data_IF_626821288534
#
_entry.id   IF_626821288534
#
_cell.length_a   1.000
_cell.length_b   1.000
_cell.length_c   1.000
_cell.angle_alpha   90.00
_cell.angle_beta   90.00
_cell.angle_gamma   90.00
#
_symmetry.space_group_name_H-M   'P 1'
#
loop_
_entity.id
_entity.type
_entity.pdbx_description
1 polymer ?
#
# COMPACT_ATOMS: atom_id res chain seq x y z
N UNK A 1 29.87 83.42 82.34
CA UNK A 1 30.37 84.65 80.79
C UNK A 1 30.86 83.00 80.19
N UNK A 2 30.34 83.37 78.85
CA UNK A 2 30.59 82.36 77.89
C UNK A 2 30.32 80.95 77.68
N UNK A 3 29.57 79.73 77.46
CA UNK A 3 28.61 80.03 75.60
C UNK A 3 29.83 79.49 74.57
N UNK A 4 28.78 78.88 74.07
CA UNK A 4 29.15 78.21 72.71
C UNK A 4 30.14 77.50 72.23
N UNK A 5 30.13 76.33 71.66
CA UNK A 5 29.37 75.98 70.44
C UNK A 5 29.05 74.91 70.15
N UNK A 6 28.15 73.90 69.83
CA UNK A 6 28.09 72.55 69.42
C UNK A 6 28.10 72.59 67.53
N UNK A 7 29.35 71.91 67.29
CA UNK A 7 29.45 71.44 66.15
C UNK A 7 28.54 70.98 64.78
N UNK A 8 27.77 71.47 64.35
CA UNK A 8 26.46 70.53 63.53
C UNK A 8 27.44 69.49 62.51
N UNK A 9 26.41 68.47 63.24
CA UNK A 9 26.30 67.15 61.98
C UNK A 9 26.31 67.28 60.74
N UNK A 10 27.46 67.12 59.46
CA UNK A 10 27.60 67.52 58.40
C UNK A 10 26.73 66.15 57.53
N UNK A 11 25.76 65.59 58.08
CA UNK A 11 24.81 64.72 57.83
C UNK A 11 24.17 64.58 56.48
N UNK A 12 23.85 66.07 56.19
CA UNK A 12 23.66 66.46 54.80
C UNK A 12 23.95 65.82 53.50
N UNK A 13 25.19 65.89 53.07
CA UNK A 13 25.69 65.82 51.80
C UNK A 13 26.07 64.28 51.85
N UNK A 14 26.59 63.18 53.06
CA UNK A 14 27.04 62.07 52.78
C UNK A 14 25.38 61.46 52.61
N UNK A 15 24.13 61.34 53.48
CA UNK A 15 23.03 60.86 52.50
C UNK A 15 22.58 61.23 51.22
N UNK A 16 22.91 62.78 50.87
CA UNK A 16 22.45 62.45 49.42
C UNK A 16 23.32 61.56 48.52
N UNK A 17 24.95 61.88 48.40
CA UNK A 17 25.46 61.13 47.62
C UNK A 17 24.97 59.38 47.84
N UNK A 18 24.78 58.77 48.56
CA UNK A 18 24.11 57.65 48.72
C UNK A 18 22.77 57.25 48.42
N UNK A 19 22.49 58.28 48.39
CA UNK A 19 20.64 58.42 47.53
C UNK A 19 21.00 58.30 46.24
N UNK A 20 22.03 59.26 45.95
CA UNK A 20 22.49 59.27 44.15
C UNK A 20 23.00 57.87 44.02
N UNK A 21 23.81 57.41 44.25
CA UNK A 21 24.39 56.31 44.66
C UNK A 21 23.83 55.16 44.16
N UNK A 22 22.53 55.19 45.11
CA UNK A 22 21.27 53.92 45.16
C UNK A 22 20.64 54.06 43.72
N UNK A 23 20.14 55.36 43.30
CA UNK A 23 19.33 55.86 42.43
C UNK A 23 20.51 55.35 40.95
N UNK A 24 21.29 55.78 40.87
CA UNK A 24 22.22 55.36 39.51
C UNK A 24 22.63 53.76 39.41
N UNK A 25 22.43 53.14 40.73
CA UNK A 25 22.44 51.43 40.67
C UNK A 25 21.43 51.10 39.94
N UNK A 26 19.92 51.31 40.59
CA UNK A 26 19.04 50.99 40.49
C UNK A 26 18.15 51.51 38.74
N UNK A 27 19.23 52.68 38.44
CA UNK A 27 18.72 52.78 36.79
C UNK A 27 19.62 52.01 36.18
N UNK A 28 20.92 51.57 36.41
CA UNK A 28 21.69 50.45 35.77
C UNK A 28 21.20 48.96 35.61
N UNK A 29 20.18 48.77 37.05
CA UNK A 29 19.65 47.13 37.08
C UNK A 29 18.64 47.44 36.26
N UNK A 30 17.64 48.62 35.95
CA UNK A 30 16.38 48.35 34.91
C UNK A 30 16.84 48.57 33.97
N UNK A 31 17.86 49.25 33.26
CA UNK A 31 18.41 49.14 31.93
C UNK A 31 18.85 47.58 31.67
N UNK A 32 19.58 47.33 32.14
CA UNK A 32 20.02 45.81 31.99
C UNK A 32 18.98 44.97 32.04
N UNK A 33 18.02 45.13 33.13
CA UNK A 33 16.58 44.09 32.78
C UNK A 33 16.05 44.43 31.41
N UNK A 34 15.67 45.47 31.59
CA UNK A 34 14.89 46.52 30.13
C UNK A 34 15.70 45.96 28.73
N UNK A 35 16.97 45.72 28.90
CA UNK A 35 17.27 45.28 27.49
C UNK A 35 17.68 43.09 27.55
N UNK A 36 17.58 42.94 28.60
CA UNK A 36 17.39 41.23 29.15
C UNK A 36 15.99 41.21 28.41
N UNK A 37 14.98 41.89 28.49
CA UNK A 37 14.22 41.71 28.03
C UNK A 37 13.25 41.91 27.34
N UNK A 38 13.43 42.51 26.63
CA UNK A 38 13.78 43.41 24.44
C UNK A 38 14.14 42.46 24.23
N UNK A 39 15.44 41.55 24.63
CA UNK A 39 16.36 40.92 23.82
C UNK A 39 16.11 39.34 23.61
N UNK A 40 15.09 38.76 24.90
CA UNK A 40 15.20 37.63 25.02
C UNK A 40 13.61 36.99 25.35
N UNK A 41 13.22 37.72 26.73
CA UNK A 41 11.78 37.21 27.01
C UNK A 41 10.87 37.46 26.31
N UNK A 42 10.50 39.11 25.58
CA UNK A 42 9.51 39.33 24.98
C UNK A 42 9.01 38.46 23.56
N UNK A 43 10.26 37.29 23.13
CA UNK A 43 9.89 36.66 22.36
C UNK A 43 9.86 34.94 22.38
N UNK A 44 10.08 34.55 23.97
CA UNK A 44 9.92 33.44 24.04
C UNK A 44 8.35 33.19 24.70
N UNK A 45 8.05 32.49 24.08
CA UNK A 45 6.26 31.83 24.85
C UNK A 45 6.54 30.56 24.82
N UNK A 46 6.01 29.84 25.42
CA UNK A 46 5.75 28.75 26.22
C UNK A 46 4.12 28.57 25.94
N UNK A 47 3.69 27.31 25.50
CA UNK A 47 2.97 27.28 25.83
C UNK A 47 2.47 25.31 25.95
N UNK A 48 1.94 25.21 26.56
CA UNK A 48 1.27 23.49 26.65
C UNK A 48 0.46 22.67 25.45
N UNK A 49 -0.24 23.88 25.20
CA UNK A 49 -1.00 23.61 24.05
C UNK A 49 -0.79 23.59 22.77
N UNK A 50 -0.15 22.42 22.28
CA UNK A 50 0.53 22.53 21.06
C UNK A 50 0.16 21.08 20.09
N UNK A 51 -0.51 21.78 19.33
CA UNK A 51 -0.82 20.27 18.38
C UNK A 51 -0.10 20.45 17.08
N UNK A 52 0.19 19.47 16.88
CA UNK A 52 0.72 18.71 15.22
C UNK A 52 -0.25 18.84 14.38
N UNK A 53 -0.64 19.11 13.37
CA UNK A 53 -1.20 18.80 11.89
C UNK A 53 -0.75 17.82 10.99
N UNK A 54 -1.44 16.49 10.49
CA UNK A 54 -1.13 15.71 9.49
C UNK A 54 -2.09 15.10 8.77
N UNK A 55 -2.04 14.89 7.32
CA UNK A 55 -2.28 14.24 6.95
C UNK A 55 -3.54 12.70 7.54
N UNK A 56 -4.13 12.68 7.65
CA UNK A 56 -4.68 11.27 8.09
C UNK A 56 -5.18 10.61 7.22
N UNK A 57 -5.52 9.73 6.87
CA UNK A 57 -6.06 8.85 5.53
C UNK A 57 -6.33 7.45 6.25
N UNK A 58 -8.10 6.85 5.69
CA UNK A 58 -8.50 5.86 6.15
C UNK A 58 -7.59 5.33 5.17
N UNK A 59 -7.58 3.17 5.65
CA UNK A 59 -7.13 2.52 5.04
C UNK A 59 -8.02 1.58 5.18
N UNK A 60 -8.58 1.36 3.98
CA UNK A 60 -9.76 0.41 3.54
C UNK A 60 -9.31 -0.58 2.42
N UNK A 61 -9.92 -1.80 2.95
CA UNK A 61 -9.45 -3.28 2.71
C UNK A 61 -10.47 -3.42 1.15
N UNK A 62 -9.71 -3.78 0.15
CA UNK A 62 -10.58 -3.74 -1.57
C UNK A 62 -11.63 -4.77 -1.37
N UNK A 63 -11.47 -5.60 -0.37
CA UNK A 63 -12.39 -6.88 -0.35
C UNK A 63 -12.77 -7.34 0.94
N UNK A 64 -14.06 -7.85 0.79
CA UNK A 64 -14.72 -8.03 2.95
C UNK A 64 -13.93 -9.23 2.80
N UNK A 65 -13.70 -9.72 3.78
CA UNK A 65 -13.01 -10.98 4.90
C UNK A 65 -12.89 -10.51 6.23
N UNK A 66 -12.93 -11.80 7.04
CA UNK A 66 -12.64 -11.84 8.32
C UNK A 66 -11.20 -11.23 8.98
N UNK A 67 -10.90 -10.25 9.92
CA UNK A 67 -9.62 -10.30 9.94
C UNK A 67 -9.43 -11.49 10.92
N UNK A 68 -8.08 -11.91 11.07
CA UNK A 68 -7.35 -12.90 11.49
C UNK A 68 -5.89 -12.19 12.09
N UNK A 69 -5.43 -11.49 11.83
CA UNK A 69 -4.74 -10.71 12.90
C UNK A 69 -4.32 -8.90 12.46
N UNK A 70 -4.11 -8.48 13.55
CA UNK A 70 -4.16 -7.03 13.21
C UNK A 70 -2.48 -6.79 13.52
N UNK A 71 -1.93 -6.30 12.86
CA UNK A 71 -0.28 -6.29 12.86
C UNK A 71 0.27 -4.93 13.42
N UNK A 72 -0.25 -4.09 13.24
CA UNK A 72 -0.04 -2.65 13.83
C UNK A 72 -0.69 -2.13 15.27
N UNK A 73 0.26 -1.15 15.74
CA UNK A 73 -0.61 -0.97 16.92
C UNK A 73 -0.30 0.61 17.04
N UNK A 74 -1.29 1.42 17.97
CA UNK A 74 -1.57 2.70 17.69
C UNK A 74 0.05 3.52 17.46
N UNK A 75 -0.01 4.96 17.37
CA UNK A 75 0.70 5.64 16.78
C UNK A 75 2.23 4.35 16.32
N UNK A 76 2.25 3.86 15.84
CA UNK A 76 3.90 2.90 15.48
C UNK A 76 3.69 3.35 14.17
N UNK A 77 4.83 3.72 13.79
CA UNK A 77 5.54 3.89 12.63
C UNK A 77 5.65 2.75 11.56
N UNK A 78 5.39 2.89 10.24
CA UNK A 78 5.25 2.07 9.82
C UNK A 78 5.85 2.50 8.03
N UNK A 79 6.33 1.21 7.30
CA UNK A 79 6.48 1.43 5.90
C UNK A 79 5.75 1.29 5.05
N UNK A 80 5.82 1.83 4.00
CA UNK A 80 5.26 1.63 2.85
C UNK A 80 5.30 -0.06 2.38
N UNK A 81 4.11 -0.56 2.22
CA UNK A 81 4.15 -1.97 1.52
C UNK A 81 4.43 -3.36 3.23
N UNK A 82 4.63 -1.95 4.47
CA UNK A 82 4.17 -3.02 5.42
C UNK A 82 2.49 -3.65 6.26
N UNK A 83 2.58 -4.83 6.19
CA UNK A 83 1.26 -5.76 6.48
C UNK A 83 0.77 -4.68 7.64
N UNK A 84 -0.75 -4.59 7.84
CA UNK A 84 -1.33 -3.97 8.81
C UNK A 84 -2.55 -4.78 9.39
N UNK A 85 -3.10 -5.21 8.82
CA UNK A 85 -4.26 -6.14 9.02
C UNK A 85 -4.78 -7.76 8.11
N UNK A 86 -3.94 -8.54 8.72
CA UNK A 86 -4.73 -9.56 8.12
C UNK A 86 -5.64 -10.57 7.88
N UNK A 87 -6.48 -10.77 6.65
CA UNK A 87 -7.63 -11.39 6.28
C UNK A 87 -7.65 -12.83 6.01
N UNK A 88 -8.72 -13.35 6.45
CA UNK A 88 -8.64 -15.02 6.43
C UNK A 88 -8.97 -14.99 5.07
N UNK A 89 -7.87 -16.04 4.37
CA UNK A 89 -7.68 -16.03 2.87
C UNK A 89 -8.32 -17.40 2.37
N UNK A 90 -8.91 -18.02 3.14
CA UNK A 90 -10.05 -19.58 3.47
C UNK A 90 -10.70 -19.30 1.97
N UNK A 91 -11.62 -18.55 1.56
CA UNK A 91 -12.31 -18.43 0.60
C UNK A 91 -12.11 -17.79 -0.56
N UNK A 92 -10.87 -16.90 -0.96
CA UNK A 92 -10.09 -16.78 -1.75
C UNK A 92 -9.37 -18.26 -2.53
N UNK A 93 -8.72 -19.13 -1.71
CA UNK A 93 -8.39 -20.39 -1.34
C UNK A 93 -9.18 -21.26 -2.60
N UNK A 94 -10.06 -21.46 -1.90
CA UNK A 94 -11.05 -22.55 -2.53
C UNK A 94 -11.57 -21.37 -3.81
N UNK A 95 -11.97 -20.56 -3.99
CA UNK A 95 -12.19 -19.69 -5.32
C UNK A 95 -11.10 -20.05 -6.32
N UNK A 96 -9.63 -20.12 -5.79
CA UNK A 96 -8.42 -20.21 -6.71
C UNK A 96 -8.64 -21.74 -7.32
N UNK A 97 -8.83 -22.87 -6.30
CA UNK A 97 -8.57 -24.09 -6.45
C UNK A 97 -9.86 -24.25 -7.11
N UNK A 98 -10.79 -24.29 -7.28
CA UNK A 98 -11.93 -23.87 -8.43
C UNK A 98 -12.13 -24.18 -9.52
N UNK A 99 -11.11 -22.68 -10.08
CA UNK A 99 -10.89 -22.00 -11.25
C UNK A 99 -9.63 -23.27 -11.96
N UNK A 100 -8.66 -23.64 -11.28
CA UNK A 100 -7.48 -24.47 -11.43
C UNK A 100 -8.29 -25.93 -11.78
N UNK A 101 -9.51 -26.04 -11.24
CA UNK A 101 -9.87 -27.71 -11.32
C UNK A 101 -10.88 -27.34 -12.58
N UNK A 102 -10.90 -25.95 -12.60
CA UNK A 102 -12.08 -26.16 -14.07
C UNK A 102 -10.97 -26.15 -15.24
N UNK A 103 -9.91 -25.43 -15.10
CA UNK A 103 -9.08 -25.35 -15.93
C UNK A 103 -8.62 -26.76 -16.45
N UNK A 104 -8.28 -27.66 -15.54
CA UNK A 104 -7.87 -28.65 -15.70
C UNK A 104 -8.68 -29.48 -16.53
N UNK A 105 -9.84 -29.41 -16.35
CA UNK A 105 -11.23 -29.95 -17.04
C UNK A 105 -11.42 -29.75 -17.97
N UNK A 106 -11.14 -28.47 -18.48
CA UNK A 106 -11.02 -27.59 -20.02
C UNK A 106 -9.62 -28.11 -20.59
N UNK A 107 -8.65 -28.49 -20.23
CA UNK A 107 -7.69 -29.18 -20.70
C UNK A 107 -7.90 -30.44 -21.57
N UNK A 108 -8.25 -31.44 -20.25
CA UNK A 108 -9.03 -32.52 -20.31
C UNK A 108 -9.77 -32.74 -21.69
N UNK A 109 -10.64 -31.97 -21.34
CA UNK A 109 -11.93 -31.75 -22.69
C UNK A 109 -11.20 -31.56 -24.24
N UNK A 110 -10.51 -30.42 -24.03
CA UNK A 110 -9.62 -30.19 -25.47
C UNK A 110 -8.67 -31.16 -25.82
N UNK A 111 -7.98 -31.94 -25.39
CA UNK A 111 -7.21 -33.24 -25.14
C UNK A 111 -8.35 -34.68 -25.68
N UNK A 112 -9.31 -34.66 -25.04
CA UNK A 112 -10.15 -35.91 -25.85
C UNK A 112 -10.93 -35.39 -27.14
N UNK A 113 -11.27 -34.14 -27.49
CA UNK A 113 -11.72 -33.57 -28.62
C UNK A 113 -10.54 -33.69 -29.57
N UNK A 114 -9.31 -33.42 -29.28
CA UNK A 114 -7.97 -33.85 -30.57
C UNK A 114 -7.77 -35.39 -30.58
N UNK A 115 -7.78 -36.47 -29.19
CA UNK A 115 -7.98 -38.13 -29.59
C UNK A 115 -9.03 -38.49 -30.47
N UNK A 116 -10.43 -37.97 -30.33
CA UNK A 116 -11.41 -38.02 -31.06
C UNK A 116 -11.34 -37.80 -32.57
N UNK A 117 -10.91 -36.43 -32.89
CA UNK A 117 -10.56 -35.92 -34.12
C UNK A 117 -9.88 -36.69 -34.91
N UNK A 118 -8.55 -37.19 -33.94
CA UNK A 118 -7.70 -38.20 -34.80
C UNK A 118 -7.93 -39.70 -34.70
N UNK A 119 -9.24 -40.30 -34.51
CA UNK A 119 -9.75 -41.26 -34.62
C UNK A 119 -11.06 -41.06 -36.02
N UNK A 120 -11.78 -39.84 -35.97
CA UNK A 120 -12.28 -39.42 -36.98
C UNK A 120 -11.90 -39.50 -38.58
N UNK A 121 -10.57 -38.82 -38.58
CA UNK A 121 -9.97 -39.04 -39.38
C UNK A 121 -9.22 -40.20 -39.71
N UNK A 122 -9.12 -41.30 -39.03
CA UNK A 122 -8.51 -42.71 -39.40
C UNK A 122 -9.85 -43.47 -39.86
N UNK A 123 -10.98 -42.92 -39.56
CA UNK A 123 -12.34 -43.53 -40.06
C UNK A 123 -12.39 -43.44 -41.29
N UNK A 124 -12.56 -41.52 -41.61
CA UNK A 124 -12.49 -41.39 -43.23
C UNK A 124 -11.73 -41.88 -43.94
N UNK A 125 -10.10 -42.14 -43.54
CA UNK A 125 -9.20 -42.57 -44.48
C UNK A 125 -9.50 -43.54 -44.89
N UNK A 126 -10.15 -44.35 -44.12
CA UNK A 126 -10.67 -46.26 -44.04
C UNK A 126 -11.59 -46.07 -44.89
N UNK A 127 -12.53 -45.17 -44.63
CA UNK A 127 -14.00 -45.28 -45.47
C UNK A 127 -13.65 -44.65 -47.27
N UNK A 128 -12.56 -43.72 -47.48
CA UNK A 128 -12.12 -43.25 -48.67
C UNK A 128 -11.24 -44.40 -49.41
N UNK A 129 -11.36 -45.32 -48.71
CA UNK A 129 -10.20 -46.94 -49.20
C UNK A 129 -10.97 -47.36 -49.69
N UNK A 130 -12.23 -47.94 -49.07
CA UNK A 130 -13.33 -48.61 -49.18
C UNK A 130 -13.87 -48.05 -50.20
N UNK A 131 -14.15 -46.67 -50.51
CA UNK A 131 -14.38 -46.29 -51.84
C UNK A 131 -14.00 -46.70 -53.21
N UNK A 132 -12.80 -46.39 -52.90
CA UNK A 132 -11.50 -46.50 -53.82
C UNK A 132 -11.79 -48.15 -54.56
N UNK A 133 -11.88 -49.10 -53.45
CA UNK A 133 -12.21 -50.43 -53.77
C UNK A 133 -13.14 -50.70 -54.56
N UNK A 134 -14.08 -50.16 -54.38
CA UNK A 134 -15.95 -50.69 -54.73
C UNK A 134 -15.71 -50.07 -56.26
N UNK A 135 -15.13 -49.04 -56.05
CA UNK A 135 -14.96 -48.23 -57.25
C UNK A 135 -14.11 -49.12 -58.37
N UNK A 136 -13.23 -49.51 -57.92
CA UNK A 136 -12.32 -50.10 -58.57
C UNK A 136 -12.74 -51.77 -59.48
N UNK A 137 -13.70 -52.41 -58.49
CA UNK A 137 -14.70 -53.44 -58.65
C UNK A 137 -15.21 -53.67 -59.66
N UNK A 138 -16.21 -51.89 -59.19
CA UNK A 138 -17.17 -51.41 -60.76
C UNK A 138 -16.81 -51.85 -61.80
N UNK A 139 -15.53 -51.12 -62.04
CA UNK A 139 -14.81 -50.90 -63.19
C UNK A 139 -14.82 -51.61 -64.03
N UNK A 140 -13.97 -52.87 -62.76
CA UNK A 140 -13.51 -54.41 -63.43
C UNK A 140 -15.19 -54.98 -63.97
N UNK A 141 -16.00 -55.33 -63.33
CA UNK A 141 -17.64 -55.71 -63.66
C UNK A 141 -17.89 -55.34 -65.03
N UNK A 142 -17.73 -54.04 -65.15
CA UNK A 142 -18.44 -53.20 -66.81
C UNK A 142 -17.26 -53.76 -67.51
N UNK A 143 -15.64 -54.17 -67.35
CA UNK A 143 -14.75 -54.17 -68.12
C UNK A 143 -15.10 -55.78 -68.93
N UNK A 144 -15.47 -56.44 -68.06
CA UNK A 144 -15.64 -58.08 -67.87
C UNK A 144 -16.73 -58.66 -69.17
N UNK A 145 -17.95 -57.49 -68.57
CA UNK A 145 -19.24 -57.49 -69.45
C UNK A 145 -19.09 -57.06 -70.84
N UNK A 146 -18.42 -55.77 -70.79
CA UNK A 146 -18.31 -55.58 -72.39
C UNK A 146 -17.24 -56.14 -73.38
N UNK A 147 -16.22 -57.27 -73.09
CA UNK A 147 -15.11 -57.96 -73.41
C UNK A 147 -16.71 -59.55 -73.92
N UNK A 148 -17.53 -59.57 -73.13
CA UNK A 148 -18.27 -60.73 -73.88
C UNK A 148 -18.00 -62.10 -73.19
N UNK A 149 -17.28 -62.24 -72.12
CA UNK A 149 -16.92 -63.19 -71.39
C UNK A 149 -17.73 -63.53 -69.95
N UNK A 150 -18.84 -62.72 -70.24
CA UNK A 150 -19.83 -62.95 -68.79
C UNK A 150 -21.16 -63.11 -69.44
N UNK A 151 -21.64 -64.07 -68.87
CA UNK A 151 -22.64 -64.45 -70.09
C UNK A 151 -24.01 -63.85 -68.98
N UNK A 152 -24.63 -63.24 -70.03
CA UNK A 152 -26.23 -62.24 -69.34
C UNK A 152 -26.89 -63.29 -68.58
N UNK A 153 -27.56 -62.89 -67.62
CA UNK A 153 -28.97 -63.10 -67.16
C UNK A 153 -29.97 -62.00 -67.30
#
# INVERSE_FOLDING_TARGET
>A
MNADKGKPATAGVRRWRWLGAILLVSLFGAAVYGAYWAQVLRYHQTTDDAYVGGNVVQITPQISGTVVAIEGDDTQFVKAGQPLVRLDPADARVALEQAEAQLARSVRDVRNLFATSSQLEAAVALRQTELTAAHSDLARRQRLGASGAVSGE
#
